data_IF_614286143807
#
_entry.id   IF_614286143807
#
_cell.length_a   1.000
_cell.length_b   1.000
_cell.length_c   1.000
_cell.angle_alpha   90.00
_cell.angle_beta   90.00
_cell.angle_gamma   90.00
#
_symmetry.space_group_name_H-M   'P 1'
#
loop_
_entity.id
_entity.type
_entity.pdbx_description
1 polymer ?
#
# COMPACT_ATOMS: atom_id res chain seq x y z
N UNK A 1 13.74 2.22 8.98
CA UNK A 1 12.98 2.45 7.86
C UNK A 1 13.54 2.25 6.67
N UNK A 2 12.81 1.76 5.24
CA UNK A 2 13.91 0.66 4.74
C UNK A 2 13.43 1.17 3.03
N UNK A 3 14.92 1.11 2.44
CA UNK A 3 15.39 1.20 1.19
C UNK A 3 14.21 -0.59 0.82
N UNK A 4 14.19 -0.43 -0.67
CA UNK A 4 13.79 -1.49 -1.83
C UNK A 4 14.81 -1.90 -2.82
N UNK A 5 15.25 -2.98 -3.05
CA UNK A 5 15.55 -3.41 -4.25
C UNK A 5 15.05 -4.52 -4.87
N UNK A 6 14.76 -4.62 -5.79
CA UNK A 6 14.23 -5.32 -6.88
C UNK A 6 15.22 -5.69 -8.01
N UNK A 7 16.12 -6.71 -8.08
CA UNK A 7 16.98 -7.47 -8.72
C UNK A 7 16.43 -8.52 -9.87
N UNK A 8 16.33 -8.50 -11.51
CA UNK A 8 15.91 -9.50 -12.43
C UNK A 8 14.77 -10.04 -11.71
N UNK A 9 13.74 -8.96 -11.17
CA UNK A 9 12.41 -9.66 -10.51
C UNK A 9 11.13 -10.31 -11.86
N UNK A 10 11.05 -11.59 -11.92
CA UNK A 10 10.35 -12.25 -13.36
C UNK A 10 8.69 -12.90 -12.01
N UNK A 11 7.80 -12.60 -12.86
CA UNK A 11 6.69 -13.37 -12.63
C UNK A 11 5.92 -14.28 -14.04
N UNK A 12 5.94 -15.50 -13.82
CA UNK A 12 5.42 -16.70 -14.95
C UNK A 12 4.62 -17.03 -14.27
N UNK A 13 3.37 -16.94 -14.45
CA UNK A 13 1.53 -17.70 -14.04
C UNK A 13 1.47 -19.29 -14.34
N UNK A 14 1.40 -20.09 -14.08
CA UNK A 14 1.34 -21.47 -14.40
C UNK A 14 0.85 -21.71 -15.20
N UNK A 15 -0.14 -20.82 -15.88
CA UNK A 15 -0.58 -20.49 -17.48
C UNK A 15 0.15 -20.37 -18.48
N UNK A 16 1.35 -20.19 -18.28
CA UNK A 16 2.76 -19.77 -19.16
C UNK A 16 2.03 -17.95 -19.32
N UNK A 17 1.33 -17.42 -18.96
CA UNK A 17 1.48 -15.83 -18.71
C UNK A 17 2.79 -15.28 -17.75
N UNK A 18 3.65 -13.92 -18.84
CA UNK A 18 4.74 -13.19 -18.16
C UNK A 18 3.90 -12.54 -17.54
N UNK A 19 3.85 -12.12 -16.53
CA UNK A 19 3.16 -10.88 -16.21
C UNK A 19 4.42 -9.71 -15.51
N UNK A 20 5.28 -9.81 -15.31
CA UNK A 20 7.08 -9.12 -15.00
C UNK A 20 7.39 -10.16 -15.32
N UNK A 21 8.95 -9.08 -16.48
CA UNK A 21 10.03 -9.18 -16.96
C UNK A 21 11.13 -8.69 -16.61
N UNK A 22 12.15 -9.05 -15.76
CA UNK A 22 13.53 -8.70 -16.18
C UNK A 22 13.37 -7.34 -15.06
N UNK A 23 12.47 -7.26 -14.11
CA UNK A 23 12.00 -5.74 -13.62
C UNK A 23 13.40 -5.54 -12.70
N UNK A 24 13.94 -4.81 -12.88
CA UNK A 24 14.92 -3.83 -12.01
C UNK A 24 14.42 -2.39 -11.10
N UNK A 25 14.75 -2.22 -10.24
CA UNK A 25 14.28 -1.07 -9.32
C UNK A 25 14.85 -0.94 -7.89
N UNK A 26 16.00 0.23 -7.81
CA UNK A 26 15.84 0.62 -6.76
C UNK A 26 15.32 1.60 -6.03
N UNK A 27 14.39 1.70 -5.07
CA UNK A 27 13.83 2.62 -3.88
C UNK A 27 14.37 3.41 -3.06
N UNK A 28 14.92 4.05 -2.49
CA UNK A 28 16.08 4.81 -1.60
C UNK A 28 14.94 4.91 -0.12
N UNK A 29 15.51 4.31 0.95
CA UNK A 29 14.59 4.86 2.29
C UNK A 29 14.14 6.51 2.16
N UNK A 30 12.42 6.39 2.77
CA UNK A 30 11.41 7.40 2.09
C UNK A 30 10.98 8.07 1.47
N UNK A 31 11.51 7.36 0.16
CA UNK A 31 11.11 7.90 -1.62
C UNK A 31 9.75 7.46 -1.48
N UNK A 32 8.69 7.92 -2.16
CA UNK A 32 7.33 8.03 -2.47
C UNK A 32 7.30 7.57 -4.25
N UNK A 33 7.57 6.45 -4.05
CA UNK A 33 7.50 5.68 -5.83
C UNK A 33 6.37 5.60 -6.16
N UNK A 34 5.99 5.98 -7.67
CA UNK A 34 4.63 6.03 -8.27
C UNK A 34 4.90 4.78 -9.34
N UNK A 35 4.28 3.63 -9.23
CA UNK A 35 4.18 2.85 -10.83
C UNK A 35 2.70 2.98 -11.66
N UNK A 36 2.98 4.09 -12.82
CA UNK A 36 1.98 4.12 -13.62
C UNK A 36 2.78 3.51 -14.64
N UNK A 37 1.01 3.05 -15.58
CA UNK A 37 0.93 2.44 -16.88
C UNK A 37 -0.61 1.60 -17.27
N UNK A 38 -0.57 1.27 -18.43
CA UNK A 38 -2.07 0.87 -18.76
C UNK A 38 -1.80 -0.47 -17.99
N UNK A 39 -3.91 -1.13 -17.75
CA UNK A 39 -4.06 -1.98 -17.02
C UNK A 39 -3.11 -3.57 -17.94
N UNK A 40 -3.14 -4.53 -17.04
CA UNK A 40 -1.98 -5.82 -17.35
C UNK A 40 -0.81 -5.40 -17.33
N UNK A 41 -0.11 -4.29 -17.18
CA UNK A 41 1.04 -4.05 -17.49
C UNK A 41 1.75 -4.69 -16.09
N UNK A 42 1.40 -5.44 -15.18
CA UNK A 42 2.27 -5.95 -14.28
C UNK A 42 2.31 -5.37 -12.65
N UNK A 43 1.87 -3.88 -12.41
CA UNK A 43 2.02 -3.19 -11.17
C UNK A 43 1.24 -3.66 -10.12
N UNK A 44 0.33 -4.14 -10.27
CA UNK A 44 -0.17 -4.97 -8.67
C UNK A 44 -0.06 -5.89 -8.95
N UNK A 45 0.89 -6.47 -9.51
CA UNK A 45 1.74 -8.13 -9.47
C UNK A 45 2.86 -8.02 -8.93
N UNK A 46 3.57 -6.56 -9.48
CA UNK A 46 4.61 -6.01 -8.45
C UNK A 46 4.37 -6.00 -7.34
N UNK A 47 3.43 -4.76 -7.21
CA UNK A 47 2.96 -4.68 -5.49
C UNK A 47 3.29 -5.58 -4.93
N UNK A 48 2.24 -7.15 -5.05
CA UNK A 48 1.41 -8.11 -4.18
C UNK A 48 2.84 -9.05 -4.30
N UNK A 49 3.56 -8.84 -5.18
CA UNK A 49 5.08 -9.72 -4.80
C UNK A 49 5.87 -8.99 -3.42
N UNK A 50 5.97 -7.93 -3.57
CA UNK A 50 6.60 -7.05 -2.71
C UNK A 50 6.43 -7.16 -1.18
N UNK A 51 4.48 -7.43 -1.56
CA UNK A 51 3.62 -6.91 -0.06
C UNK A 51 3.96 -9.07 0.45
N UNK A 52 4.60 -9.86 -0.64
CA UNK A 52 4.50 -11.54 -0.36
C UNK A 52 2.80 -11.99 -0.72
N UNK A 53 2.31 -11.39 -1.15
CA UNK A 53 0.71 -12.06 -1.69
C UNK A 53 1.01 -12.69 -3.10
N UNK A 54 2.18 -12.63 -3.50
CA UNK A 54 2.32 -13.01 -4.69
C UNK A 54 3.76 -13.79 -4.84
N UNK A 55 3.85 -14.57 -5.62
CA UNK A 55 5.35 -15.37 -5.42
C UNK A 55 6.39 -14.74 -6.22
N UNK A 56 7.37 -14.82 -6.05
CA UNK A 56 8.46 -14.11 -7.34
C UNK A 56 9.14 -15.76 -8.05
N UNK A 57 8.66 -15.56 -9.17
CA UNK A 57 9.43 -16.59 -10.12
C UNK A 57 10.89 -17.03 -10.08
N UNK A 58 11.97 -15.99 -10.43
CA UNK A 58 12.47 -15.51 -10.48
C UNK A 58 13.31 -14.27 -9.77
N UNK A 59 14.58 -13.91 -10.03
CA UNK A 59 15.01 -12.83 -9.04
C UNK A 59 15.12 -12.65 -7.50
N UNK A 60 15.39 -11.84 -6.90
CA UNK A 60 15.94 -11.12 -5.67
C UNK A 60 15.04 -10.04 -5.49
N UNK A 61 14.48 -10.01 -4.09
CA UNK A 61 13.61 -8.42 -3.19
C UNK A 61 13.62 -8.70 -2.08
N UNK A 62 14.80 -7.18 -1.97
CA UNK A 62 15.31 -7.15 -0.75
C UNK A 62 14.21 -6.02 -0.30
N UNK A 63 14.20 -5.94 1.33
CA UNK A 63 13.25 -4.85 1.95
C UNK A 63 14.77 -4.05 3.27
N UNK A 64 15.68 -3.17 3.14
CA UNK A 64 16.54 -2.94 3.73
C UNK A 64 17.89 -4.32 3.07
N UNK A 65 18.52 -4.48 4.50
CA UNK A 65 19.29 -5.39 4.27
C UNK A 65 18.84 -7.00 3.74
N UNK A 66 17.34 -7.36 4.26
CA UNK A 66 16.98 -8.34 4.26
C UNK A 66 16.18 -8.73 2.63
N UNK A 67 17.05 -10.08 2.50
CA UNK A 67 16.14 -11.26 1.45
C UNK A 67 14.92 -11.04 1.72
N UNK A 68 13.89 -11.24 0.82
CA UNK A 68 12.48 -11.31 1.55
C UNK A 68 11.51 -12.41 0.40
N UNK A 69 12.16 -12.85 -0.43
CA UNK A 69 11.89 -13.50 -1.40
C UNK A 69 10.68 -14.51 -0.25
N UNK A 70 11.10 -15.58 0.42
CA UNK A 70 10.50 -16.66 1.25
C UNK A 70 10.37 -16.54 2.53
N UNK A 71 10.25 -14.38 2.79
CA UNK A 71 9.58 -14.37 4.17
C UNK A 71 8.38 -14.04 3.90
N UNK A 72 7.14 -14.39 4.93
CA UNK A 72 5.48 -14.54 5.03
C UNK A 72 5.09 -13.02 5.27
N UNK A 73 4.33 -12.36 4.29
CA UNK A 73 3.76 -10.97 4.66
C UNK A 73 3.39 -10.40 6.37
N UNK A 74 3.40 -11.25 6.67
CA UNK A 74 2.95 -10.61 8.20
C UNK A 74 4.34 -10.14 9.20
N UNK A 75 5.36 -10.75 7.83
CA UNK A 75 6.96 -10.74 8.97
C UNK A 75 7.70 -9.42 7.83
N UNK A 76 6.93 -9.49 6.88
CA UNK A 76 7.58 -7.84 6.06
C UNK A 76 7.94 -6.81 6.85
N UNK A 77 7.30 -6.40 7.30
CA UNK A 77 6.89 -5.30 8.12
C UNK A 77 6.87 -3.97 7.10
N UNK A 78 5.76 -4.52 6.11
CA UNK A 78 5.00 -3.76 5.40
C UNK A 78 3.07 -3.31 6.09
N UNK A 79 3.12 -2.44 5.11
CA UNK A 79 1.42 -1.82 5.38
C UNK A 79 0.84 -2.29 3.85
N UNK A 80 -0.26 -3.13 3.71
CA UNK A 80 -1.13 -2.59 2.16
C UNK A 80 -2.26 -2.00 2.10
N UNK A 81 -2.54 -0.92 1.41
CA UNK A 81 -4.08 -0.27 1.50
C UNK A 81 -4.35 -0.79 -0.04
N UNK A 82 -5.28 -1.86 -0.04
CA UNK A 82 -5.89 -2.04 -1.33
C UNK A 82 -7.38 -1.13 -2.16
N UNK A 83 -7.42 -1.30 -3.33
CA UNK A 83 -8.25 -0.28 -4.18
C UNK A 83 -9.80 -0.77 -3.54
N UNK A 84 -10.70 -1.99 -2.89
CA UNK A 84 -11.99 -2.18 -2.45
C UNK A 84 -11.35 -1.96 -0.89
N UNK A 85 -10.53 -1.26 -0.06
CA UNK A 85 -10.04 -0.96 1.05
C UNK A 85 -9.96 -2.25 1.93
N UNK A 86 -10.86 -3.10 1.55
CA UNK A 86 -10.68 -4.36 2.74
C UNK A 86 -10.78 -4.27 3.99
N UNK A 87 -12.37 -3.27 4.98
CA UNK A 87 -12.68 -3.05 5.55
C UNK A 87 -13.23 -4.68 6.40
N UNK A 88 -13.49 -5.32 7.41
CA UNK A 88 -14.12 -6.08 8.29
C UNK A 88 -15.48 -5.49 8.49
N UNK A 89 -16.54 -5.57 7.78
CA UNK A 89 -17.73 -4.63 7.98
C UNK A 89 -18.63 -5.22 9.48
N UNK A 90 -18.06 -6.39 10.27
CA UNK A 90 -18.88 -6.14 10.66
C UNK A 90 -18.02 -5.47 12.13
N UNK A 91 -16.53 -5.39 12.18
CA UNK A 91 -16.01 -4.43 13.21
C UNK A 91 -16.45 -3.09 12.99
N UNK A 92 -16.36 -2.39 14.54
CA UNK A 92 -15.90 -0.85 14.05
C UNK A 92 -15.16 -0.40 13.47
N UNK A 93 -14.65 0.98 13.26
CA UNK A 93 -13.63 1.38 12.74
C UNK A 93 -12.53 1.42 13.53
N UNK A 94 -12.70 1.56 15.10
CA UNK A 94 -11.53 1.63 15.93
C UNK A 94 -11.29 0.04 16.12
N UNK A 95 -11.88 -1.07 15.69
CA UNK A 95 -11.54 -2.04 15.53
C UNK A 95 -11.05 -2.74 14.47
N UNK A 96 -11.62 -1.94 13.70
CA UNK A 96 -10.83 -2.05 12.50
C UNK A 96 -9.14 -1.88 12.24
N UNK A 97 -8.86 -0.54 12.80
CA UNK A 97 -7.87 -0.24 13.41
C UNK A 97 -6.87 -0.87 13.85
N UNK A 98 -7.05 -1.14 15.42
CA UNK A 98 -6.62 -2.42 15.89
C UNK A 98 -6.23 -3.48 16.19
N UNK A 99 -7.12 -4.22 14.85
CA UNK A 99 -7.31 -5.27 14.99
C UNK A 99 -5.30 -6.23 14.76
N UNK A 100 -5.04 -5.49 13.58
CA UNK A 100 -3.21 -6.03 13.15
C UNK A 100 -2.66 -5.91 14.42
N UNK A 101 -2.68 -5.14 15.68
CA UNK A 101 -2.33 -4.73 16.40
C UNK A 101 -2.54 -5.95 17.63
N UNK A 102 -4.23 -6.30 17.91
CA UNK A 102 -4.40 -7.49 18.74
C UNK A 102 -3.95 -8.55 18.46
N UNK A 103 -3.42 -9.07 17.06
CA UNK A 103 -2.68 -10.37 16.62
C UNK A 103 -1.28 -10.34 16.97
N UNK A 104 -1.17 -8.97 17.19
CA UNK A 104 0.50 -8.95 17.78
C UNK A 104 0.72 -9.03 19.16
N UNK A 105 -0.49 -9.15 19.70
CA UNK A 105 -0.21 -9.21 21.42
C UNK A 105 0.10 -7.78 21.80
N UNK A 106 -0.10 -6.89 21.27
CA UNK A 106 0.31 -5.31 21.50
C UNK A 106 -0.82 -5.20 22.76
N UNK A 107 -0.04 -4.92 23.93
CA UNK A 107 -1.01 -4.17 24.92
C UNK A 107 -2.47 -2.90 24.93
N UNK A 108 -3.68 -3.32 25.51
CA UNK A 108 -4.42 -2.55 25.40
C UNK A 108 -4.39 -1.00 25.37
N UNK A 109 -3.75 -0.77 26.03
CA UNK A 109 -3.42 0.49 26.16
C UNK A 109 -2.38 1.20 25.19
N UNK A 110 -1.80 0.68 24.73
CA UNK A 110 -1.00 0.89 23.59
C UNK A 110 -1.40 0.62 22.09
N UNK A 111 -2.83 0.21 22.56
CA UNK A 111 -3.53 0.13 21.04
C UNK A 111 -4.22 1.41 20.73
N UNK A 112 -5.02 1.35 22.07
CA UNK A 112 -5.59 2.94 22.35
C UNK A 112 -5.36 3.79 21.82
N UNK A 113 -3.55 4.38 22.24
CA UNK A 113 -2.90 5.65 22.27
C UNK A 113 -2.71 5.62 20.78
N UNK A 114 -2.03 4.40 20.00
CA UNK A 114 -2.14 4.31 18.95
C UNK A 114 -2.94 4.64 17.57
N UNK A 115 -4.25 3.92 18.01
CA UNK A 115 -5.22 3.98 17.14
C UNK A 115 -6.18 5.69 17.35
N UNK A 116 -5.95 6.03 18.40
CA UNK A 116 -6.25 7.28 18.53
C UNK A 116 -5.43 8.63 17.68
N UNK A 117 -4.08 8.49 18.06
CA UNK A 117 -3.34 8.84 17.27
C UNK A 117 -3.17 8.91 15.70
N UNK A 118 -3.24 8.23 15.03
CA UNK A 118 -3.64 7.78 13.72
C UNK A 118 -5.06 8.15 13.36
N UNK A 119 -6.18 8.14 14.28
CA UNK A 119 -7.51 8.76 13.76
C UNK A 119 -7.11 9.75 13.80
N UNK A 120 -6.72 11.24 14.72
CA UNK A 120 -5.98 11.97 14.99
C UNK A 120 -5.53 12.65 13.77
N UNK A 121 -4.59 12.34 12.65
CA UNK A 121 -4.01 12.20 12.24
C UNK A 121 -4.73 12.20 10.81
N UNK A 122 -5.24 11.88 10.60
CA UNK A 122 -7.02 11.29 9.57
C UNK A 122 -8.38 11.98 9.89
N UNK A 123 -7.84 12.84 10.68
CA UNK A 123 -9.56 13.51 10.98
C UNK A 123 -10.85 12.29 11.02
N UNK A 124 -10.69 11.48 11.71
CA UNK A 124 -11.86 9.98 11.67
C UNK A 124 -11.91 9.74 13.37
N UNK A 125 -11.30 10.84 14.32
CA UNK A 125 -11.66 10.26 15.45
C UNK A 125 -13.41 10.26 15.88
N UNK A 126 -14.39 11.31 15.40
CA UNK A 126 -15.73 10.95 15.46
C UNK A 126 -16.00 10.13 14.93
N UNK A 127 -15.67 8.68 14.26
CA UNK A 127 -16.10 7.86 13.58
C UNK A 127 -15.66 6.18 13.81
N UNK A 128 -14.67 6.79 15.23
CA UNK A 128 -14.21 5.29 15.86
C UNK A 128 -15.28 4.37 15.71
N UNK A 129 -16.46 4.84 16.49
CA UNK A 129 -17.83 3.73 16.79
C UNK A 129 -18.66 3.01 15.85
N UNK A 130 -18.15 4.01 14.09
CA UNK A 130 -19.00 3.64 13.32
C UNK A 130 -18.72 2.72 13.03
N UNK A 131 -19.47 1.53 11.92
CA UNK A 131 -18.83 0.76 11.13
C UNK A 131 -18.94 1.09 9.85
N UNK A 132 -18.73 0.43 9.02
CA UNK A 132 -18.09 0.57 7.77
C UNK A 132 -19.23 1.08 6.67
N UNK A 133 -20.07 -0.10 6.82
CA UNK A 133 -21.26 0.68 6.05
C UNK A 133 -21.75 2.18 6.21
N UNK A 134 -22.02 2.47 7.73
CA UNK A 134 -21.96 3.74 7.72
C UNK A 134 -21.19 4.82 7.53
N UNK A 135 -20.45 4.51 6.52
CA UNK A 135 -19.18 5.45 6.20
C UNK A 135 -19.15 6.15 4.60
N UNK A 136 -19.20 7.35 4.03
CA UNK A 136 -18.70 7.68 3.13
C UNK A 136 -17.14 6.52 2.09
N UNK A 137 -17.19 6.80 0.70
CA UNK A 137 -15.78 6.87 0.26
C UNK A 137 -14.93 6.87 0.58
N UNK A 138 -14.65 8.42 0.80
CA UNK A 138 -13.33 8.65 1.16
C UNK A 138 -12.95 8.23 2.93
N UNK A 139 -14.35 8.41 3.93
CA UNK A 139 -14.25 7.84 5.13
C UNK A 139 -13.53 6.43 5.20
N UNK A 140 -14.45 5.74 4.44
CA UNK A 140 -13.64 4.05 4.48
C UNK A 140 -12.13 3.91 3.88
N UNK A 141 -11.78 4.80 3.16
CA UNK A 141 -10.49 5.20 2.70
C UNK A 141 -9.74 5.08 3.70
N UNK A 142 -9.86 6.50 4.33
CA UNK A 142 -9.28 6.73 5.74
C UNK A 142 -8.96 5.91 6.68
N UNK A 143 -10.02 4.76 6.67
CA UNK A 143 -10.05 4.24 7.92
C UNK A 143 -9.04 2.87 7.80
N UNK A 144 -9.00 2.66 6.26
CA UNK A 144 -7.72 1.41 5.33
C UNK A 144 -5.96 2.11 5.89
N UNK A 145 -6.07 3.37 5.50
CA UNK A 145 -4.86 3.98 5.69
C UNK A 145 -4.97 4.16 7.39
N UNK A 146 -5.59 3.74 8.39
CA UNK A 146 -5.59 4.19 9.62
C UNK A 146 -4.99 3.08 9.75
N UNK A 147 -5.65 1.83 9.64
CA UNK A 147 -5.27 0.14 9.36
C UNK A 147 -3.63 0.22 9.55
N UNK A 148 -3.76 0.60 8.61
CA UNK A 148 -2.05 0.60 7.93
C UNK A 148 -0.51 1.60 8.81
N UNK A 149 -1.23 2.84 9.19
CA UNK A 149 -0.03 3.56 9.87
C UNK A 149 -0.38 3.27 11.35
N UNK A 150 -1.58 2.58 11.96
CA UNK A 150 -1.43 2.06 13.48
C UNK A 150 -0.31 1.03 13.57
N UNK A 151 0.51 0.45 12.43
CA UNK A 151 1.26 -0.97 12.39
C UNK A 151 3.16 -0.14 12.61
N UNK A 152 2.66 1.04 12.16
CA UNK A 152 4.13 1.85 11.63
C UNK A 152 5.12 1.07 10.88
N UNK A 153 4.42 0.86 9.72
CA UNK A 153 5.61 -0.19 8.86
C UNK A 153 6.16 1.02 8.35
N UNK A 154 7.59 -0.39 7.84
CA UNK A 154 8.46 0.17 6.87
C UNK A 154 8.22 1.20 5.64
N UNK A 155 7.62 0.29 5.07
CA UNK A 155 6.88 0.68 3.91
C UNK A 155 5.81 0.16 3.81
N UNK A 156 4.94 1.61 2.64
CA UNK A 156 3.40 1.70 2.54
C UNK A 156 3.43 0.85 1.30
N UNK A 157 2.76 0.19 0.98
CA UNK A 157 1.99 -0.02 -0.53
C UNK A 157 0.41 0.25 -0.54
N UNK A 158 0.07 0.79 -1.68
CA UNK A 158 -0.71 1.29 -2.10
C UNK A 158 -1.55 0.93 -3.19
N UNK A 159 -2.48 -0.03 -3.64
CA UNK A 159 -2.82 -0.26 -5.02
C UNK A 159 -4.02 0.15 -5.39
N UNK A 160 -4.11 1.12 -6.22
CA UNK A 160 -4.99 1.88 -6.76
C UNK A 160 -5.94 2.36 -5.56
N UNK A 161 -5.62 3.22 -4.17
CA UNK A 161 -6.27 3.55 -3.35
C UNK A 161 -7.32 4.77 -3.82
N UNK A 162 -7.50 5.46 -4.55
CA UNK A 162 -8.30 6.50 -4.95
C UNK A 162 -9.33 6.19 -6.18
N UNK A 163 -8.74 5.03 -6.64
CA UNK A 163 -10.03 4.61 -8.23
C UNK A 163 -11.45 4.92 -7.69
N UNK A 164 -12.05 4.13 -6.15
CA UNK A 164 -13.38 4.29 -6.37
C UNK A 164 -14.14 5.33 -5.29
N UNK A 165 -12.64 6.94 -5.72
CA UNK A 165 -13.71 8.13 -5.19
C UNK A 165 -14.27 8.85 -6.51
N UNK A 166 -14.91 9.74 -6.24
CA UNK A 166 -15.52 10.85 -7.03
C UNK A 166 -13.91 11.92 -7.26
N UNK A 167 -14.57 12.39 -8.40
CA UNK A 167 -13.39 13.72 -9.11
C UNK A 167 -13.04 14.30 -7.67
N UNK A 168 -13.67 15.27 -6.60
CA UNK A 168 -13.82 16.21 -6.03
C UNK A 168 -13.45 15.75 -4.53
N UNK A 169 -13.45 14.48 -4.35
CA UNK A 169 -13.13 13.68 -3.06
C UNK A 169 -11.30 13.17 -3.45
N UNK A 170 -10.96 12.75 -4.79
CA UNK A 170 -9.89 12.32 -5.06
C UNK A 170 -8.84 13.05 -5.12
N UNK A 171 -8.89 14.50 -5.85
CA UNK A 171 -8.43 15.42 -5.10
C UNK A 171 -8.15 16.30 -3.50
N UNK A 172 -9.02 15.87 -2.50
CA UNK A 172 -8.81 15.92 -1.42
C UNK A 172 -8.33 14.79 -0.71
N UNK A 173 -8.45 13.89 -1.03
CA UNK A 173 -6.94 12.63 -0.61
C UNK A 173 -6.01 12.33 -1.13
N UNK A 174 -5.55 13.24 -2.12
CA UNK A 174 -4.55 13.11 -2.92
C UNK A 174 -3.41 14.27 -1.59
N UNK A 175 -4.34 15.05 -1.39
CA UNK A 175 -3.45 15.85 -0.75
C UNK A 175 -3.05 15.62 0.66
N UNK A 176 -3.97 14.90 1.27
CA UNK A 176 -3.87 14.02 2.67
C UNK A 176 -2.96 12.87 2.66
N UNK A 177 -3.01 12.23 1.14
CA UNK A 177 -1.62 11.05 1.18
C UNK A 177 -0.51 12.27 1.26
N UNK A 178 -0.11 12.85 0.15
CA UNK A 178 1.02 13.92 0.52
C UNK A 178 1.47 14.36 1.73
N UNK A 179 0.74 14.67 2.35
CA UNK A 179 0.81 15.23 4.05
C UNK A 179 0.86 14.23 4.68
N UNK A 180 0.12 12.76 4.05
CA UNK A 180 0.75 11.62 5.55
C UNK A 180 2.58 11.18 5.63
N UNK A 181 2.71 11.32 3.95
CA UNK A 181 4.24 10.65 3.36
C UNK A 181 4.82 11.91 3.97
N UNK A 182 4.47 13.19 4.36
CA UNK A 182 5.69 14.41 4.90
C UNK A 182 5.46 13.71 6.59
N UNK A 183 5.10 13.47 7.00
CA UNK A 183 4.75 13.52 8.57
C UNK A 183 5.06 11.85 9.15
N UNK A 184 4.60 10.90 8.07
CA UNK A 184 5.75 9.97 8.29
C UNK A 184 6.66 9.71 8.08
N UNK A 185 7.29 10.16 6.90
CA UNK A 185 8.56 9.80 6.39
C UNK A 185 9.19 8.65 6.33
N UNK A 186 7.83 7.62 5.70
CA UNK A 186 7.89 6.39 5.37
C UNK A 186 8.14 5.81 3.61
N UNK A 187 8.80 5.02 3.59
CA UNK A 187 8.71 4.55 2.21
C UNK A 187 7.21 4.44 1.59
N UNK A 188 7.10 4.81 0.23
CA UNK A 188 5.70 4.22 -0.30
C UNK A 188 5.96 4.26 -1.46
N UNK A 189 5.47 2.69 -1.68
CA UNK A 189 4.75 2.62 -3.19
C UNK A 189 3.22 2.40 -3.65
N UNK A 190 3.04 3.42 -4.73
CA UNK A 190 2.14 3.17 -5.05
C UNK A 190 1.32 2.88 -6.05
N UNK A 191 0.41 2.47 -6.80
CA UNK A 191 0.34 2.00 -7.75
C UNK A 191 -1.42 2.71 -8.72
N UNK A 192 -0.84 2.96 -9.67
CA UNK A 192 -2.29 4.13 -10.01
C UNK A 192 -2.00 4.11 -11.90
N UNK A 193 -3.64 4.06 -12.43
CA UNK A 193 -3.32 4.10 -13.71
C UNK A 193 -3.78 5.66 -14.33
N UNK A 194 -3.80 6.80 -13.22
CA UNK A 194 -4.10 8.23 -13.24
C UNK A 194 -3.09 9.12 -13.49
N UNK A 195 -2.65 9.35 -14.51
CA UNK A 195 -1.32 10.08 -14.72
C UNK A 195 -1.64 11.69 -13.61
N UNK A 196 -2.49 12.26 -13.63
CA UNK A 196 -2.31 13.03 -12.69
C UNK A 196 -2.12 12.97 -10.80
N UNK A 197 -2.51 12.17 -9.97
CA UNK A 197 -2.05 11.22 -9.69
C UNK A 197 -0.32 10.89 -9.62
N UNK A 198 -0.05 10.52 -10.60
CA UNK A 198 1.22 10.22 -10.85
C UNK A 198 2.57 11.22 -10.50
N UNK A 199 1.63 12.82 -11.22
CA UNK A 199 2.20 13.79 -11.50
C UNK A 199 2.61 14.70 -10.25
N UNK A 200 1.33 14.29 -9.34
CA UNK A 200 1.24 15.07 -8.29
C UNK A 200 1.55 14.30 -6.91
N UNK A 201 1.70 12.98 -6.59
CA UNK A 201 2.15 12.59 -5.58
C UNK A 201 3.48 12.10 -5.55
N UNK A 202 4.12 11.56 -6.12
CA UNK A 202 5.52 10.77 -6.10
C UNK A 202 6.26 11.79 -6.27
N UNK A 203 7.91 11.68 -5.68
CA UNK A 203 8.88 11.94 -5.58
C UNK A 203 9.41 11.50 -7.08
N UNK A 204 8.93 10.05 -7.59
CA UNK A 204 9.80 9.27 -8.54
C UNK A 204 8.86 8.70 -9.59
N UNK A 205 8.80 8.43 -10.65
CA UNK A 205 7.55 7.84 -11.56
C UNK A 205 8.57 6.68 -11.93
N UNK A 206 7.89 5.91 -11.80
CA UNK A 206 8.47 4.31 -12.95
C UNK A 206 6.99 4.24 -13.69
N UNK A 207 6.69 4.53 -15.37
CA UNK A 207 6.18 3.66 -16.10
C UNK A 207 6.50 2.61 -16.46
N UNK A 208 5.35 1.46 -16.37
CA UNK A 208 5.43 0.15 -16.65
C UNK A 208 4.82 -0.14 -17.43
N UNK A 209 4.89 -0.84 -19.10
CA UNK A 209 4.80 -1.04 -19.89
C UNK A 209 4.06 -2.50 -20.08
N UNK A 210 3.21 -2.79 -21.04
CA UNK A 210 3.59 -3.98 -21.85
C UNK A 210 4.51 -4.56 -22.79
N UNK A 211 4.76 -5.60 -22.50
CA UNK A 211 5.85 -5.78 -23.60
C UNK A 211 4.33 -6.84 -24.43
N UNK A 212 4.40 -6.22 -25.39
CA UNK A 212 4.08 -6.75 -26.40
C UNK A 212 4.46 -7.69 -27.33
N UNK A 213 4.41 -9.11 -26.74
CA UNK A 213 5.40 -10.27 -27.25
C UNK A 213 4.63 -9.94 -29.10
N UNK A 214 5.10 -9.96 -29.89
CA UNK A 214 4.65 -10.23 -31.41
C UNK A 214 5.22 -11.79 -31.51
N UNK A 215 4.04 -12.37 -31.59
CA UNK A 215 4.00 -13.51 -32.16
C UNK A 215 4.56 -13.84 -33.78
#
# INVERSE_FOLDING_TARGET
MASLSLRNINKTYPNGFVAVKNFNLEIADKEFIIFVGPSGCGKSTTLRMIAGLEEITSGELYIGDKLVNDVEPKDRDIAMVFQNYALYPHMSVYDNMAFGLRLRKVPKDRIDKLVHEAAKILNIEMLLDRKPKALSGGQRQRVAMGRAIVRDPKVFLMDEPLSNLDAKLRVQMRIEISKLHQRLESTIIYVTHDQTEALTLGTRIVVMRTELFSR
#
